data_IF_871798435196
#
_entry.id   IF_871798435196
#
_cell.length_a   1.000
_cell.length_b   1.000
_cell.length_c   1.000
_cell.angle_alpha   90.00
_cell.angle_beta   90.00
_cell.angle_gamma   90.00
#
_symmetry.space_group_name_H-M   'P 1'
#
loop_
_entity.id
_entity.type
_entity.pdbx_description
1 polymer ?
#
# COMPACT_ATOMS: atom_id res chain seq x y z
N UNK A 1 -25.30 13.07 9.24
CA UNK A 1 -23.81 12.40 8.46
C UNK A 1 -22.99 12.70 9.03
N UNK A 2 -22.16 11.45 9.37
CA UNK A 2 -20.73 11.64 10.50
C UNK A 2 -19.91 11.92 8.69
N UNK A 3 -18.76 13.08 8.64
CA UNK A 3 -17.37 13.65 8.02
C UNK A 3 -16.93 12.55 7.97
N UNK A 4 -16.69 11.44 6.86
CA UNK A 4 -15.57 10.79 6.50
C UNK A 4 -14.71 11.53 5.09
N UNK A 5 -14.03 12.23 5.75
CA UNK A 5 -12.96 12.58 4.32
C UNK A 5 -12.26 11.41 3.70
N UNK A 6 -11.74 10.42 4.91
CA UNK A 6 -10.67 9.75 4.20
C UNK A 6 -11.58 8.36 4.25
N UNK A 7 -11.29 7.46 3.19
CA UNK A 7 -11.50 6.26 3.02
C UNK A 7 -10.72 4.85 2.74
N UNK A 8 -10.52 3.51 3.45
CA UNK A 8 -9.38 2.82 3.28
C UNK A 8 -10.19 1.87 2.14
N UNK A 9 -9.38 1.69 1.28
CA UNK A 9 -10.11 0.42 0.02
C UNK A 9 -9.64 -0.64 0.35
N UNK A 10 -10.50 -1.65 0.82
CA UNK A 10 -10.46 -2.73 0.93
C UNK A 10 -10.61 -3.73 -0.14
N UNK A 11 -9.38 -4.49 -0.62
CA UNK A 11 -9.79 -4.82 -2.14
C UNK A 11 -9.46 -6.61 -1.26
N UNK A 12 -10.67 -7.30 -1.97
CA UNK A 12 -10.65 -8.34 -1.98
C UNK A 12 -9.42 -9.66 -2.31
N UNK A 13 -9.49 -9.44 -3.80
CA UNK A 13 -8.44 -10.06 -4.56
C UNK A 13 -7.04 -9.45 -3.90
N UNK A 14 -7.05 -8.91 -3.08
CA UNK A 14 -5.24 -8.70 -2.39
C UNK A 14 -4.72 -9.19 -1.27
N UNK A 15 -6.18 -10.13 -0.88
CA UNK A 15 -5.97 -11.10 0.66
C UNK A 15 -5.18 -11.90 0.24
N UNK A 16 -4.31 -12.18 0.15
CA UNK A 16 -3.75 -13.16 0.08
C UNK A 16 -1.61 -12.47 0.68
N UNK A 17 -1.00 -13.57 0.97
CA UNK A 17 0.36 -13.09 1.41
C UNK A 17 1.45 -13.33 -0.08
N UNK A 18 2.08 -12.33 -0.84
CA UNK A 18 2.53 -12.69 -2.00
C UNK A 18 3.99 -13.56 -1.64
N UNK A 19 4.64 -13.42 -0.37
CA UNK A 19 5.87 -14.10 -0.13
C UNK A 19 5.76 -15.29 -0.27
N UNK A 20 4.42 -15.75 0.14
CA UNK A 20 3.65 -17.43 0.20
C UNK A 20 3.49 -17.85 -1.28
N UNK A 21 3.64 -16.89 -2.58
CA UNK A 21 3.20 -17.08 -3.63
C UNK A 21 4.13 -17.85 -4.22
N UNK A 22 3.72 -19.03 -5.01
CA UNK A 22 4.66 -20.35 -5.29
C UNK A 22 5.48 -21.32 -4.14
N UNK A 23 4.91 -21.19 -3.10
CA UNK A 23 5.14 -22.28 -1.99
C UNK A 23 4.68 -23.51 -2.31
N UNK A 24 4.92 -24.96 -2.14
CA UNK A 24 4.05 -25.68 -1.73
C UNK A 24 2.99 -25.73 -0.42
N UNK A 25 1.60 -25.60 -0.38
CA UNK A 25 0.95 -25.76 0.53
C UNK A 25 1.57 -26.61 1.85
N UNK A 26 2.73 -27.52 1.53
CA UNK A 26 3.05 -28.10 2.90
C UNK A 26 4.14 -27.36 3.32
N UNK A 27 4.54 -26.30 2.56
CA UNK A 27 6.01 -25.80 3.13
C UNK A 27 5.40 -24.16 3.80
N UNK A 28 4.06 -23.95 3.44
CA UNK A 28 3.51 -23.12 4.11
C UNK A 28 3.53 -23.18 5.75
N UNK A 29 4.29 -22.26 6.41
CA UNK A 29 4.23 -22.56 7.59
C UNK A 29 2.77 -21.66 8.51
N UNK A 30 1.40 -22.41 8.47
CA UNK A 30 0.67 -21.27 8.86
C UNK A 30 0.93 -20.98 10.29
N UNK A 31 0.43 -19.59 9.93
CA UNK A 31 0.66 -18.69 11.05
C UNK A 31 0.05 -18.18 12.28
N UNK A 32 -0.06 -19.27 12.77
CA UNK A 32 -0.41 -19.55 14.69
C UNK A 32 0.75 -19.76 15.41
N UNK A 33 2.02 -19.28 14.79
CA UNK A 33 3.32 -19.34 16.01
C UNK A 33 3.26 -17.44 16.05
N UNK A 34 2.51 -17.06 17.28
CA UNK A 34 2.76 -15.66 18.09
C UNK A 34 4.45 -15.66 18.15
N UNK A 35 5.25 -16.33 17.95
CA UNK A 35 6.77 -15.86 17.47
C UNK A 35 7.47 -16.03 16.14
N UNK A 36 6.49 -16.33 15.66
CA UNK A 36 6.66 -16.52 13.98
C UNK A 36 7.40 -14.60 13.65
N UNK A 37 8.78 -14.59 13.12
CA UNK A 37 9.13 -13.66 12.35
C UNK A 37 8.61 -13.62 10.86
N UNK A 38 7.47 -14.50 10.53
CA UNK A 38 6.46 -14.55 8.95
C UNK A 38 5.38 -14.37 9.40
N UNK A 39 4.89 -14.13 10.36
CA UNK A 39 3.84 -13.36 10.77
C UNK A 39 3.59 -12.16 9.25
N UNK A 40 2.63 -12.62 8.12
CA UNK A 40 2.81 -11.90 6.67
C UNK A 40 2.48 -10.27 6.81
N UNK A 41 3.40 -9.53 7.59
CA UNK A 41 3.17 -7.95 7.57
C UNK A 41 2.96 -8.00 6.56
N UNK A 42 2.63 -7.86 5.14
CA UNK A 42 2.75 -7.53 4.00
C UNK A 42 1.77 -8.39 3.69
N UNK A 43 0.59 -8.77 4.08
CA UNK A 43 -0.66 -8.83 3.23
C UNK A 43 -1.60 -7.49 3.40
N UNK A 44 -2.29 -7.05 2.82
CA UNK A 44 -3.16 -6.37 2.26
C UNK A 44 -4.11 -5.87 3.80
N UNK A 45 -4.93 -7.21 3.80
CA UNK A 45 -5.68 -7.37 5.33
C UNK A 45 -4.87 -6.71 6.28
N UNK A 46 -3.51 -6.96 6.74
CA UNK A 46 -2.84 -5.97 7.54
C UNK A 46 -2.34 -4.81 8.13
N UNK A 47 -2.11 -4.71 6.65
CA UNK A 47 -1.93 -3.31 6.12
C UNK A 47 -3.39 -2.16 6.12
N UNK A 48 -4.05 -2.81 6.11
CA UNK A 48 -5.60 -2.51 6.52
C UNK A 48 -5.98 -1.96 7.59
N UNK A 49 -6.06 -3.27 8.08
CA UNK A 49 -5.89 -3.12 9.58
C UNK A 49 -5.05 -1.85 10.35
N UNK A 50 -3.92 -1.92 10.47
CA UNK A 50 -3.02 -1.36 10.66
C UNK A 50 -3.12 0.19 10.66
N UNK A 51 -3.37 0.58 9.41
CA UNK A 51 -4.05 2.15 8.71
C UNK A 51 -5.71 2.14 9.61
N UNK A 52 -6.30 1.45 9.94
CA UNK A 52 -7.39 1.69 10.75
C UNK A 52 -7.16 1.99 12.11
N UNK A 53 -5.94 0.94 12.87
CA UNK A 53 -5.58 1.69 13.79
C UNK A 53 -4.74 2.90 14.12
N UNK A 54 -4.11 3.13 13.29
CA UNK A 54 -3.53 4.83 13.28
C UNK A 54 -4.75 5.64 12.67
N UNK A 55 -5.40 5.57 12.31
CA UNK A 55 -6.64 6.50 11.67
C UNK A 55 -7.56 6.91 13.01
N UNK A 56 -7.45 5.59 13.93
CA UNK A 56 -8.57 5.69 14.94
C UNK A 56 -7.15 6.19 16.50
N UNK A 57 -6.49 5.89 16.64
CA UNK A 57 -5.40 6.65 17.54
C UNK A 57 -5.31 8.22 17.35
N UNK A 58 -4.99 8.65 15.97
CA UNK A 58 -5.04 10.34 15.75
C UNK A 58 -6.75 11.01 15.57
N UNK A 59 -7.96 9.76 16.03
CA UNK A 59 -9.61 10.42 16.11
C UNK A 59 -9.44 11.37 14.80
N UNK A 60 -9.30 10.24 13.87
CA UNK A 60 -9.48 10.61 12.25
C UNK A 60 -10.43 9.64 11.61
N UNK A 61 -11.79 10.09 11.67
CA UNK A 61 -12.62 9.29 10.85
C UNK A 61 -12.90 9.07 9.08
N UNK A 62 -13.11 7.63 9.60
CA UNK A 62 -12.89 7.04 7.74
C UNK A 62 -13.67 5.90 7.94
N UNK A 63 -14.21 6.00 6.35
CA UNK A 63 -15.06 4.83 5.25
C UNK A 63 -14.14 3.58 5.52
N UNK A 64 -14.64 2.16 5.27
CA UNK A 64 -13.88 1.48 4.46
C UNK A 64 -15.01 0.96 3.07
N UNK A 65 -14.33 1.18 2.14
CA UNK A 65 -14.73 1.09 0.53
C UNK A 65 -14.11 0.10 0.18
N UNK A 66 -14.75 -0.74 -1.06
CA UNK A 66 -14.54 -1.87 -1.78
C UNK A 66 -15.03 -1.55 -3.56
N UNK A 67 -15.13 -2.27 -4.14
CA UNK A 67 -14.53 -2.26 -5.71
C UNK A 67 -16.44 -1.48 -5.83
N UNK A 68 -17.16 -2.01 -4.82
CA UNK A 68 -18.81 -1.88 -5.31
C UNK A 68 -19.05 -0.39 -5.28
N UNK A 69 -18.37 0.21 -4.55
CA UNK A 69 -18.23 1.80 -3.65
C UNK A 69 -17.61 2.82 -5.05
N UNK A 70 -17.05 1.75 -5.84
CA UNK A 70 -16.03 2.81 -7.07
C UNK A 70 -16.82 3.91 -7.42
N UNK A 71 -18.12 4.10 -7.83
CA UNK A 71 -19.42 5.11 -8.15
C UNK A 71 -19.06 6.16 -7.07
N UNK A 72 -19.00 6.15 -5.80
CA UNK A 72 -18.81 7.24 -4.43
C UNK A 72 -17.17 7.63 -4.40
N UNK A 73 -16.67 7.65 -4.66
CA UNK A 73 -14.99 7.72 -4.25
C UNK A 73 -15.00 9.43 -3.96
N UNK A 74 -15.82 9.97 -4.74
CA UNK A 74 -15.88 11.54 -4.74
C UNK A 74 -16.36 12.05 -3.43
N UNK A 75 -16.97 11.11 -2.33
CA UNK A 75 -17.76 11.69 -1.32
C UNK A 75 -16.01 11.66 -0.21
N UNK A 76 -15.04 10.98 -0.67
CA UNK A 76 -13.88 11.29 0.13
C UNK A 76 -13.02 11.98 -0.69
N UNK A 77 -11.93 12.69 0.41
CA UNK A 77 -10.85 13.63 -0.02
C UNK A 77 -9.66 12.90 -0.26
N UNK A 78 -9.59 11.45 0.06
CA UNK A 78 -8.35 10.62 0.67
C UNK A 78 -8.90 9.16 -0.11
N UNK A 79 -8.23 8.58 -0.95
CA UNK A 79 -8.43 7.39 -0.69
C UNK A 79 -7.49 6.41 -0.31
N UNK A 80 -7.36 5.57 0.63
CA UNK A 80 -6.12 4.84 1.28
C UNK A 80 -6.01 3.96 0.36
N UNK A 81 -5.18 3.20 -0.22
CA UNK A 81 -4.60 2.11 -0.89
C UNK A 81 -3.24 0.97 -0.43
N UNK A 82 -3.84 0.73 0.97
CA UNK A 82 -3.16 0.19 1.74
C UNK A 82 -2.13 -1.36 0.93
N UNK A 83 -1.38 -1.28 0.96
CA UNK A 83 -0.89 -2.75 -0.53
C UNK A 83 -2.02 -3.03 -1.22
N UNK A 84 -2.84 -2.61 -1.77
CA UNK A 84 -3.78 -3.10 -3.17
C UNK A 84 -3.06 -3.70 -4.12
N UNK A 85 -3.07 -4.96 -3.50
CA UNK A 85 -1.44 -5.19 -4.83
C UNK A 85 -2.39 -5.61 -6.15
N UNK A 86 -3.43 -6.24 -6.02
CA UNK A 86 -4.45 -6.54 -7.36
C UNK A 86 -5.42 -5.53 -7.58
N UNK A 87 -5.51 -4.63 -8.76
CA UNK A 87 -6.47 -3.98 -9.34
C UNK A 87 -6.82 -4.36 -10.74
N UNK A 88 -8.35 -4.39 -10.91
CA UNK A 88 -8.89 -4.78 -12.38
C UNK A 88 -8.49 -3.17 -13.40
N UNK A 89 -8.96 -3.40 -14.52
CA UNK A 89 -8.46 -2.12 -15.38
C UNK A 89 -9.72 -1.46 -14.73
N UNK A 90 -11.10 -1.54 -14.84
CA UNK A 90 -12.08 -1.05 -14.20
C UNK A 90 -11.71 0.22 -13.00
N UNK A 91 -10.73 -0.53 -11.77
CA UNK A 91 -10.93 0.71 -10.94
C UNK A 91 -9.03 1.06 -11.18
N UNK A 92 -8.97 0.39 -11.85
CA UNK A 92 -7.45 1.50 -12.36
C UNK A 92 -7.92 2.52 -13.19
N UNK A 93 -8.75 2.59 -14.26
CA UNK A 93 -9.34 3.75 -14.60
C UNK A 93 -10.29 4.88 -13.87
N UNK A 94 -11.51 3.85 -12.45
CA UNK A 94 -12.06 5.14 -11.70
C UNK A 94 -11.26 5.95 -11.01
N UNK A 95 -9.89 4.87 -10.35
CA UNK A 95 -8.90 5.94 -9.26
C UNK A 95 -8.33 6.70 -10.29
N UNK A 96 -7.52 6.98 -11.62
CA UNK A 96 -7.34 7.81 -12.19
C UNK A 96 -8.48 8.86 -12.51
N UNK A 97 -9.10 8.47 -12.88
CA UNK A 97 -10.70 9.51 -13.07
C UNK A 97 -10.89 10.61 -11.69
N UNK A 98 -10.86 9.69 -10.59
CA UNK A 98 -11.23 10.40 -9.18
C UNK A 98 -9.82 11.40 -8.71
N UNK A 99 -8.29 10.99 -9.07
CA UNK A 99 -7.60 11.88 -8.96
C UNK A 99 -7.59 13.15 -9.99
N UNK A 100 -7.79 12.90 -11.11
CA UNK A 100 -8.20 13.49 -12.31
C UNK A 100 -9.19 15.14 -12.03
N UNK A 101 -10.65 14.85 -10.88
CA UNK A 101 -11.02 15.40 -10.86
C UNK A 101 -11.13 16.20 -9.27
N UNK A 102 -9.73 15.78 -8.83
CA UNK A 102 -9.00 16.77 -7.34
C UNK A 102 -9.01 15.88 -6.09
N UNK A 103 -9.37 14.41 -6.41
CA UNK A 103 -9.20 13.15 -5.34
C UNK A 103 -7.71 13.11 -5.44
N UNK A 104 -7.24 12.54 -3.79
CA UNK A 104 -6.06 12.70 -3.26
C UNK A 104 -5.99 10.55 -2.92
N UNK A 105 -4.60 10.28 -3.64
CA UNK A 105 -4.62 8.93 -3.29
C UNK A 105 -3.50 8.92 -2.52
N UNK A 106 -3.48 7.44 -1.51
CA UNK A 106 -2.41 7.19 -0.92
C UNK A 106 -1.90 5.94 -1.32
N UNK A 107 -1.18 5.54 -2.26
CA UNK A 107 -0.80 4.12 -2.05
C UNK A 107 0.57 3.13 -1.01
N UNK A 108 0.49 1.97 -0.75
CA UNK A 108 1.73 1.76 -0.02
C UNK A 108 2.09 0.17 -1.04
N UNK A 109 3.57 0.24 -0.24
CA UNK A 109 4.06 -0.98 -0.74
C UNK A 109 3.77 -1.30 -2.43
N UNK A 110 3.34 -2.62 -2.46
CA UNK A 110 3.16 -2.93 -3.99
C UNK A 110 1.79 -2.67 -4.38
N UNK A 111 1.06 -2.08 -4.04
CA UNK A 111 -0.02 -1.15 -5.19
C UNK A 111 -0.01 -1.42 -6.34
N UNK A 112 -1.35 -1.92 -6.80
CA UNK A 112 -1.28 -1.66 -8.39
C UNK A 112 -0.34 -3.06 -9.09
N UNK A 113 0.99 -3.77 -8.61
CA UNK A 113 1.18 -4.31 -9.34
C UNK A 113 1.64 -5.44 -9.99
N UNK A 114 -0.06 -6.48 -9.09
CA UNK A 114 -0.26 -7.55 -9.97
C UNK A 114 -1.75 -7.67 -10.36
N UNK A 115 -1.41 -8.20 -11.66
CA UNK A 115 -3.05 -8.30 -12.41
C UNK A 115 -4.14 -9.25 -12.05
N UNK A 116 -4.88 -9.04 -12.63
CA UNK A 116 -6.34 -10.38 -11.79
C UNK A 116 -5.99 -11.40 -12.20
N UNK A 117 -5.37 -11.58 -13.07
CA UNK A 117 -4.99 -13.24 -13.43
C UNK A 117 -3.62 -14.09 -12.35
N UNK A 118 -3.18 -13.10 -11.49
CA UNK A 118 -1.76 -13.27 -10.81
C UNK A 118 -0.64 -12.74 -10.94
N UNK A 119 -0.33 -12.38 -12.09
CA UNK A 119 0.76 -11.95 -13.06
C UNK A 119 1.66 -10.71 -12.29
N UNK A 120 2.90 -10.85 -12.10
CA UNK A 120 3.48 -9.58 -11.67
C UNK A 120 3.72 -8.54 -12.42
N UNK A 121 3.15 -7.27 -13.23
CA UNK A 121 3.57 -6.64 -13.76
C UNK A 121 5.10 -5.95 -13.63
N UNK A 122 5.38 -5.82 -14.82
CA UNK A 122 6.57 -4.72 -14.88
C UNK A 122 7.02 -3.44 -14.12
N UNK A 123 5.64 -2.58 -14.48
CA UNK A 123 5.88 -1.67 -13.56
C UNK A 123 4.07 -1.49 -12.69
N UNK A 124 4.07 -0.58 -12.07
CA UNK A 124 2.34 -0.41 -11.47
C UNK A 124 1.63 0.19 -12.67
N UNK A 125 0.53 -0.17 -12.32
CA UNK A 125 -0.22 0.02 -13.32
C UNK A 125 -1.26 1.45 -12.96
N UNK A 126 -0.67 2.00 -12.00
CA UNK A 126 -1.27 3.62 -11.58
C UNK A 126 0.30 4.60 -11.49
N UNK A 127 1.25 3.77 -12.14
CA UNK A 127 3.25 4.50 -12.36
C UNK A 127 2.47 6.35 -12.45
N UNK A 128 1.74 6.35 -13.33
CA UNK A 128 1.13 7.42 -14.17
C UNK A 128 1.18 8.92 -12.69
N UNK A 129 0.17 8.33 -11.85
CA UNK A 129 -0.62 8.98 -10.89
C UNK A 129 0.82 8.98 -9.93
N UNK A 130 1.36 7.88 -9.93
CA UNK A 130 2.69 8.08 -8.85
C UNK A 130 3.80 8.88 -9.39
N UNK A 131 4.31 8.91 -10.24
CA UNK A 131 5.02 9.69 -10.80
C UNK A 131 6.15 8.96 -10.78
N UNK A 132 6.20 7.82 -10.62
CA UNK A 132 7.32 6.71 -10.25
C UNK A 132 7.39 5.39 -11.29
N UNK A 133 8.32 4.85 -11.36
CA UNK A 133 8.65 3.19 -11.93
C UNK A 133 8.79 2.73 -11.04
N UNK A 134 8.56 1.09 -11.17
CA UNK A 134 8.86 0.32 -10.20
C UNK A 134 10.05 -0.17 -10.62
N UNK A 135 10.97 -0.80 -9.76
CA UNK A 135 12.40 -0.86 -10.07
C UNK A 135 12.54 -2.31 -9.37
N UNK A 136 12.03 -2.89 -8.53
CA UNK A 136 11.93 -4.31 -7.77
C UNK A 136 11.92 -4.04 -6.45
N UNK A 137 12.36 -4.56 -5.38
CA UNK A 137 12.37 -4.69 -3.41
C UNK A 137 13.77 -5.05 -3.80
N UNK A 138 14.30 -4.69 -2.48
CA UNK A 138 15.84 -4.81 -1.72
C UNK A 138 15.37 -6.51 -1.15
N UNK A 139 16.74 -7.13 -1.40
CA UNK A 139 16.65 -8.43 -0.70
C UNK A 139 16.67 -8.17 0.76
N UNK A 140 17.31 -7.56 1.32
CA UNK A 140 17.09 -7.23 2.51
C UNK A 140 15.80 -7.34 3.62
N UNK A 141 15.54 -8.09 4.68
CA UNK A 141 14.54 -8.14 5.29
C UNK A 141 14.23 -7.14 6.76
N UNK A 142 15.33 -6.42 6.80
CA UNK A 142 15.30 -5.22 7.99
C UNK A 142 16.32 -4.58 6.87
N UNK A 143 15.56 -3.39 6.87
CA UNK A 143 16.14 -2.05 6.06
C UNK A 143 16.24 -0.69 7.42
N UNK A 144 16.58 0.29 6.61
CA UNK A 144 16.83 1.52 7.41
C UNK A 144 16.63 2.86 6.19
N UNK A 145 15.44 3.56 6.73
CA UNK A 145 15.57 4.92 6.02
C UNK A 145 15.71 6.12 6.45
N UNK A 146 15.88 7.21 5.83
CA UNK A 146 16.33 8.65 6.10
C UNK A 146 15.76 9.56 5.24
N UNK A 147 14.96 10.47 5.93
CA UNK A 147 14.64 11.35 4.58
C UNK A 147 15.96 11.93 4.25
N UNK A 148 16.27 12.61 2.84
CA UNK A 148 17.14 13.28 2.83
C UNK A 148 17.08 14.57 3.19
N UNK A 149 18.44 15.69 3.51
CA UNK A 149 18.41 16.64 4.05
C UNK A 149 17.19 17.67 3.54
N UNK A 150 17.23 18.29 2.06
CA UNK A 150 16.13 18.88 1.92
C UNK A 150 14.81 18.75 1.88
N UNK A 151 14.50 17.16 2.76
CA UNK A 151 13.34 16.67 2.69
C UNK A 151 12.71 16.38 4.49
N UNK A 152 13.81 16.91 5.28
CA UNK A 152 14.18 16.22 6.53
C UNK A 152 12.60 16.53 7.53
N UNK A 153 12.01 17.69 7.05
CA UNK A 153 10.74 18.27 7.83
C UNK A 153 9.90 17.12 7.66
N UNK A 154 9.43 16.02 6.85
CA UNK A 154 8.41 15.60 6.71
C UNK A 154 8.54 14.02 7.48
N UNK A 155 9.58 14.03 7.80
CA UNK A 155 10.18 12.84 9.19
C UNK A 155 10.91 13.09 9.81
N UNK A 156 10.44 14.74 10.76
CA UNK A 156 11.64 15.43 11.69
C UNK A 156 11.97 14.73 12.81
N UNK A 157 11.58 13.48 13.19
CA UNK A 157 12.31 12.61 14.22
C UNK A 157 12.86 11.93 13.80
N UNK A 158 13.56 11.52 12.67
CA UNK A 158 14.83 11.03 12.00
C UNK A 158 15.83 11.59 11.28
N UNK A 159 16.75 10.76 11.45
CA UNK A 159 18.08 11.28 10.52
C UNK A 159 18.66 10.09 10.42
N UNK A 160 19.66 10.48 9.72
CA UNK A 160 21.00 9.33 8.59
C UNK A 160 21.43 8.68 10.02
N UNK A 161 21.93 9.50 11.46
CA UNK A 161 22.23 8.78 13.01
C UNK A 161 20.88 8.22 13.79
N UNK A 162 20.08 8.81 12.92
CA UNK A 162 19.06 8.31 14.04
C UNK A 162 17.48 7.47 12.56
N UNK A 163 17.85 6.59 12.27
CA UNK A 163 17.01 6.39 10.98
C UNK A 163 16.14 5.21 11.69
N UNK A 164 15.24 5.14 10.36
CA UNK A 164 13.90 4.19 10.65
C UNK A 164 14.10 2.93 10.19
N UNK A 165 14.05 1.93 11.42
CA UNK A 165 14.32 1.10 11.30
C UNK A 165 12.55 0.28 10.72
N UNK A 166 12.91 -0.62 8.84
CA UNK A 166 11.87 -0.94 8.56
C UNK A 166 12.28 -2.50 8.67
N UNK A 167 10.90 -3.07 9.10
CA UNK A 167 11.20 -4.97 8.50
C UNK A 167 9.79 -5.01 7.19
N UNK A 168 10.80 -6.07 6.46
CA UNK A 168 9.97 -6.54 5.46
C UNK A 168 11.11 -5.78 4.36
N UNK A 169 10.66 -6.20 2.93
CA UNK A 169 11.80 -6.13 2.02
C UNK A 169 11.00 -4.46 1.64
N UNK A 170 12.07 -3.94 0.62
CA UNK A 170 11.25 -2.45 0.30
C UNK A 170 11.22 -1.90 -1.10
N UNK A 171 9.97 -1.33 -1.22
CA UNK A 171 9.99 -0.80 -2.99
C UNK A 171 10.80 -0.14 -3.39
N UNK A 172 11.75 -0.30 -4.93
CA UNK A 172 12.56 0.54 -5.34
C UNK A 172 12.12 1.08 -6.17
N UNK A 173 11.83 2.26 -6.38
CA UNK A 173 11.18 3.08 -7.24
C UNK A 173 12.33 4.02 -8.26
N UNK A 174 12.03 4.34 -9.35
CA UNK A 174 12.68 5.47 -9.57
C UNK A 174 11.86 6.96 -10.52
N UNK A 175 11.76 8.06 -10.03
CA UNK A 175 11.36 9.23 -10.28
C UNK A 175 10.99 9.36 -12.02
N UNK A 176 10.15 9.50 -12.32
CA UNK A 176 10.00 10.05 -13.69
C UNK A 176 10.13 11.48 -14.01
N UNK A 177 10.53 11.59 -14.94
CA UNK A 177 11.04 12.87 -15.08
C UNK A 177 9.94 14.00 -15.35
N UNK A 178 9.44 14.80 -14.33
CA UNK A 178 8.60 16.06 -14.72
C UNK A 178 9.33 16.66 -15.90
#
# INVERSE_FOLDING_TARGET
NYCQDIAIYYSYNSNFDNNTNRLNTADIRWDFDPFSIEQSMDSHKKAAENLGKILLYLNIPFGVITKSDLKELFKYQIIMLPNVMVLEAEEVDTLKAYVSQGGNLYASKNTSLISIDGAKQKNFMLSDLFGVSYLGETEEIVTYISPKETHAYIFEQYSPQMPVTLYGTQTLVKPEKV
#
